data_IF_404540418641
#
_entry.id   IF_404540418641
#
_cell.length_a   1.000
_cell.length_b   1.000
_cell.length_c   1.000
_cell.angle_alpha   90.00
_cell.angle_beta   90.00
_cell.angle_gamma   90.00
#
_symmetry.space_group_name_H-M   'P 1'
#
loop_
_entity.id
_entity.type
_entity.pdbx_description
1 polymer ?
#
# COMPACT_ATOMS: atom_id res chain seq x y z
N UNK A 1 -32.22 6.76 -78.96
CA UNK A 1 -31.22 7.14 -79.86
C UNK A 1 -30.60 8.11 -79.80
N UNK A 2 -29.18 8.29 -80.31
CA UNK A 2 -28.28 9.11 -80.58
C UNK A 2 -27.60 9.89 -79.79
N UNK A 3 -25.92 10.10 -79.21
CA UNK A 3 -24.99 9.88 -79.98
C UNK A 3 -23.67 10.47 -79.26
N UNK A 4 -22.56 10.09 -79.30
CA UNK A 4 -21.04 10.37 -80.02
C UNK A 4 -20.70 11.20 -78.82
N UNK A 5 -19.30 10.61 -78.45
CA UNK A 5 -17.80 11.13 -78.46
C UNK A 5 -17.14 12.35 -77.87
N UNK A 6 -16.19 11.85 -77.59
CA UNK A 6 -14.84 12.68 -76.87
C UNK A 6 -14.58 13.37 -75.87
N UNK A 7 -13.33 12.92 -75.40
CA UNK A 7 -11.67 13.19 -75.64
C UNK A 7 -10.96 12.45 -74.62
N UNK A 8 -9.94 11.60 -74.89
CA UNK A 8 -8.91 12.15 -74.51
C UNK A 8 -8.59 11.84 -73.13
N UNK A 9 -7.17 11.22 -72.35
CA UNK A 9 -5.90 11.08 -72.45
C UNK A 9 -5.23 10.04 -71.79
N UNK A 10 -4.60 9.25 -72.76
CA UNK A 10 -3.19 8.31 -72.11
C UNK A 10 -2.59 9.27 -71.28
N UNK A 11 -2.09 8.90 -69.74
CA UNK A 11 -1.43 8.83 -68.46
C UNK A 11 -0.55 7.41 -67.73
N UNK A 12 0.01 6.48 -68.50
CA UNK A 12 1.19 5.64 -68.11
C UNK A 12 2.13 6.69 -67.66
N UNK A 13 2.24 6.62 -66.22
CA UNK A 13 3.44 6.98 -65.60
C UNK A 13 3.61 5.31 -64.51
N UNK A 14 4.81 4.82 -65.05
CA UNK A 14 5.42 4.08 -64.47
C UNK A 14 6.50 4.58 -63.94
N UNK A 15 6.22 5.15 -62.48
CA UNK A 15 7.40 5.64 -61.73
C UNK A 15 7.79 4.20 -60.67
N UNK A 16 8.94 3.74 -61.70
CA UNK A 16 9.93 2.64 -60.97
C UNK A 16 10.60 3.68 -60.14
N UNK A 17 9.93 3.67 -58.79
CA UNK A 17 10.62 4.03 -57.42
C UNK A 17 11.10 2.27 -56.74
N UNK A 18 12.56 2.66 -56.88
CA UNK A 18 13.70 1.73 -55.94
C UNK A 18 13.13 1.47 -54.28
N UNK A 19 13.01 0.53 -54.54
CA UNK A 19 12.41 -0.08 -53.14
C UNK A 19 13.56 0.14 -51.80
N UNK A 20 13.36 1.19 -51.04
CA UNK A 20 13.62 1.78 -50.12
C UNK A 20 13.06 0.58 -49.11
N UNK A 21 14.23 -0.14 -48.44
CA UNK A 21 13.75 -1.03 -47.48
C UNK A 21 13.79 0.35 -45.54
N UNK A 22 12.76 1.09 -46.18
CA UNK A 22 12.67 1.50 -44.74
C UNK A 22 12.47 0.53 -43.17
N UNK A 23 14.15 0.28 -42.84
CA UNK A 23 14.11 -0.32 -41.74
C UNK A 23 13.27 0.18 -40.56
N UNK A 24 12.16 -0.35 -40.10
CA UNK A 24 11.20 0.02 -38.81
C UNK A 24 12.15 -0.51 -37.94
N UNK A 25 12.95 0.36 -37.43
CA UNK A 25 13.66 0.02 -36.32
C UNK A 25 12.65 -0.29 -34.79
N UNK A 26 12.72 -1.24 -34.44
CA UNK A 26 11.76 -2.01 -33.65
C UNK A 26 12.15 -1.04 -32.00
N UNK A 27 11.85 -0.19 -31.40
CA UNK A 27 12.55 0.42 -30.24
C UNK A 27 11.79 -0.47 -29.27
N UNK A 28 12.56 -1.44 -28.52
CA UNK A 28 12.46 -2.43 -27.85
C UNK A 28 12.32 -1.56 -26.32
N UNK A 29 10.77 -0.78 -26.11
CA UNK A 29 10.36 -0.31 -24.68
C UNK A 29 11.17 -0.98 -23.64
N UNK A 30 12.25 -0.36 -23.24
CA UNK A 30 12.21 -1.18 -21.65
C UNK A 30 11.37 -1.09 -20.90
N UNK A 31 10.38 -1.73 -20.67
CA UNK A 31 9.46 -1.86 -19.52
C UNK A 31 10.28 -0.88 -18.25
N UNK A 32 9.52 -0.31 -17.45
CA UNK A 32 9.88 0.60 -16.39
C UNK A 32 10.39 -1.06 -15.12
N UNK A 33 11.33 -0.56 -14.69
CA UNK A 33 11.81 -1.67 -13.36
C UNK A 33 11.11 -1.11 -12.38
N UNK A 34 9.96 -1.43 -12.22
CA UNK A 34 9.19 -1.13 -10.83
C UNK A 34 9.50 -1.27 -9.32
N UNK A 35 9.73 -0.55 -9.05
CA UNK A 35 10.50 -0.64 -7.31
C UNK A 35 10.21 -2.53 -6.33
N UNK A 36 10.82 -3.15 -6.29
CA UNK A 36 10.91 -3.98 -5.51
C UNK A 36 10.46 -3.94 -3.92
N UNK A 37 9.61 -3.73 -3.18
CA UNK A 37 9.48 -3.37 -1.48
C UNK A 37 10.00 -5.24 -1.28
N UNK A 38 10.60 -4.56 0.32
CA UNK A 38 10.87 -6.07 0.87
C UNK A 38 9.39 -6.28 1.24
N UNK A 39 9.20 -7.70 1.92
CA UNK A 39 7.90 -8.03 2.27
C UNK A 39 8.44 -9.46 3.42
N UNK A 40 7.77 -9.34 4.42
CA UNK A 40 7.95 -10.47 5.06
C UNK A 40 6.19 -11.20 5.59
N UNK A 41 6.52 -12.09 6.45
CA UNK A 41 6.03 -13.09 7.06
C UNK A 41 5.68 -13.17 8.60
N UNK A 42 4.88 -12.46 9.36
CA UNK A 42 4.62 -11.97 10.75
C UNK A 42 3.61 -12.41 11.17
N UNK A 43 3.29 -12.90 12.27
CA UNK A 43 2.18 -12.57 13.10
C UNK A 43 1.68 -11.60 13.27
N UNK A 44 0.24 -10.95 13.27
CA UNK A 44 -0.51 -9.57 13.29
C UNK A 44 -1.19 -9.72 15.07
N UNK A 45 -1.58 -8.69 15.33
CA UNK A 45 -2.26 -8.74 16.62
C UNK A 45 -3.03 -7.43 16.80
N UNK A 46 -3.46 -6.89 17.61
CA UNK A 46 -3.83 -5.49 17.68
C UNK A 46 -3.87 -4.93 19.29
N UNK A 47 -3.68 -3.77 19.64
CA UNK A 47 -3.48 -2.93 20.98
C UNK A 47 -4.44 -1.97 21.02
N UNK A 48 -4.50 -1.47 22.36
CA UNK A 48 -4.82 0.24 22.28
C UNK A 48 -4.15 0.62 23.29
N UNK A 49 -4.05 1.91 22.65
CA UNK A 49 -3.44 2.94 23.47
C UNK A 49 -3.86 3.59 25.28
N UNK A 50 -4.01 2.75 26.28
CA UNK A 50 -4.29 2.31 27.52
C UNK A 50 -3.56 1.74 28.37
N UNK A 51 -3.47 2.35 30.17
CA UNK A 51 -1.93 1.69 30.33
C UNK A 51 -2.37 0.32 31.17
N UNK A 52 -3.09 -0.31 30.70
CA UNK A 52 -3.12 -1.83 31.16
C UNK A 52 -2.37 -2.61 30.16
N UNK A 53 -1.92 -1.58 28.65
CA UNK A 53 -1.62 -2.36 27.39
C UNK A 53 -0.24 -1.62 27.17
N UNK A 54 0.14 -0.64 27.90
CA UNK A 54 1.21 0.02 27.67
C UNK A 54 2.31 0.30 28.94
N UNK A 55 3.31 0.21 28.41
CA UNK A 55 4.30 0.24 29.60
C UNK A 55 4.78 1.80 30.20
N UNK A 56 3.98 2.79 30.71
CA UNK A 56 4.56 3.92 31.01
C UNK A 56 3.06 5.00 30.67
N UNK A 57 3.73 5.97 29.97
CA UNK A 57 2.54 6.98 29.35
C UNK A 57 1.68 6.63 27.91
N UNK A 58 0.50 5.85 27.89
CA UNK A 58 -0.09 5.29 27.02
C UNK A 58 -0.48 6.18 25.91
N UNK A 59 -0.17 7.49 25.82
CA UNK A 59 -0.25 8.24 24.71
C UNK A 59 1.51 8.83 23.77
N UNK A 60 2.65 8.08 24.58
CA UNK A 60 3.33 8.19 23.98
C UNK A 60 4.20 6.37 23.32
N UNK A 61 4.78 6.13 21.97
CA UNK A 61 5.43 5.10 21.64
C UNK A 61 6.52 5.35 21.92
N UNK A 62 7.26 4.10 21.68
CA UNK A 62 8.72 4.07 22.24
C UNK A 62 9.55 4.87 20.91
N UNK A 63 9.27 4.93 20.06
CA UNK A 63 9.67 5.96 19.23
C UNK A 63 9.70 7.55 19.73
N UNK A 64 9.04 7.68 20.60
CA UNK A 64 8.58 9.31 21.14
C UNK A 64 7.56 9.63 20.94
N UNK A 65 6.91 8.94 19.60
CA UNK A 65 5.92 9.55 18.61
C UNK A 65 4.71 9.53 19.73
N UNK A 66 3.68 10.08 19.65
CA UNK A 66 2.08 10.52 20.06
C UNK A 66 1.41 8.92 19.44
N UNK A 67 0.98 8.26 20.30
CA UNK A 67 -0.15 6.49 20.00
C UNK A 67 -1.28 6.66 18.77
N UNK A 68 -1.09 7.46 17.83
CA UNK A 68 -1.97 7.44 16.63
C UNK A 68 -2.71 6.11 16.38
N UNK A 69 -4.05 6.06 16.86
CA UNK A 69 -4.27 4.71 15.93
C UNK A 69 -5.04 4.74 14.48
N UNK A 70 -4.82 5.94 13.74
CA UNK A 70 -5.03 6.31 12.03
C UNK A 70 -3.63 5.02 11.73
N UNK A 71 -2.85 5.82 12.36
CA UNK A 71 -1.31 4.73 11.52
C UNK A 71 0.14 4.04 12.53
N UNK A 72 -0.37 4.43 13.55
CA UNK A 72 0.56 3.43 14.78
C UNK A 72 0.75 2.01 14.25
N UNK A 73 1.50 1.36 14.32
CA UNK A 73 1.78 0.03 14.83
C UNK A 73 3.19 -0.37 15.63
N UNK A 74 3.02 -1.38 16.88
CA UNK A 74 4.59 -1.68 17.26
C UNK A 74 4.88 -3.10 16.00
N UNK A 75 5.92 -3.35 16.84
CA UNK A 75 7.08 -4.68 16.10
C UNK A 75 6.98 -5.46 17.18
N UNK A 76 8.27 -6.51 17.54
CA UNK A 76 8.32 -7.76 17.79
C UNK A 76 9.87 -6.86 18.15
N UNK A 77 10.98 -7.22 18.90
CA UNK A 77 12.33 -6.35 19.16
C UNK A 77 13.22 -7.23 18.11
N UNK A 78 13.30 -8.85 17.86
CA UNK A 78 13.78 -8.73 16.58
C UNK A 78 13.91 -8.59 15.41
N UNK A 79 12.44 -7.57 15.00
CA UNK A 79 12.06 -7.48 13.52
C UNK A 79 12.91 -6.02 13.77
N UNK A 80 14.08 -5.28 14.71
CA UNK A 80 14.35 -4.35 14.56
C UNK A 80 15.11 -3.53 13.58
N UNK A 81 15.85 -4.53 12.65
CA UNK A 81 17.12 -3.69 11.65
C UNK A 81 16.07 -4.58 10.36
N UNK A 82 14.87 -5.08 10.15
CA UNK A 82 13.96 -5.21 9.31
C UNK A 82 13.03 -4.25 9.24
N UNK A 83 12.73 -3.89 9.90
CA UNK A 83 11.40 -2.78 10.44
C UNK A 83 12.03 -1.75 11.46
N UNK A 84 12.79 -0.75 11.68
CA UNK A 84 13.42 0.41 12.43
C UNK A 84 12.25 1.40 12.12
N UNK A 85 12.49 2.00 13.63
CA UNK A 85 11.22 3.58 13.51
C UNK A 85 11.09 3.78 12.22
N UNK A 86 10.05 4.57 11.63
CA UNK A 86 9.55 5.16 10.69
C UNK A 86 9.65 4.14 10.06
N UNK A 87 9.67 2.67 9.62
CA UNK A 87 9.74 2.01 8.12
C UNK A 87 7.71 2.23 8.36
N UNK A 88 7.59 2.54 7.11
CA UNK A 88 6.21 2.48 6.89
C UNK A 88 5.52 1.21 5.91
N UNK A 89 4.67 0.71 6.77
CA UNK A 89 4.09 -0.76 6.28
C UNK A 89 2.73 -0.94 5.81
N UNK A 90 2.36 -1.57 4.55
CA UNK A 90 0.77 -2.03 4.22
C UNK A 90 1.11 -3.49 4.66
N UNK A 91 -0.29 -3.95 4.96
CA UNK A 91 -0.37 -4.98 5.42
C UNK A 91 -1.95 -6.01 3.45
N UNK A 92 -0.88 -6.29 3.09
CA UNK A 92 -1.00 -7.08 1.86
C UNK A 92 -2.26 -8.57 1.98
N UNK A 93 -1.95 -9.14 2.81
CA UNK A 93 -2.72 -10.39 3.21
C UNK A 93 -2.42 -10.80 4.23
N UNK A 94 -3.77 -11.63 4.77
CA UNK A 94 -3.97 -12.17 5.98
C UNK A 94 -4.40 -13.71 6.14
N UNK A 95 -4.11 -14.65 6.73
CA UNK A 95 -4.35 -15.80 6.62
C UNK A 95 -5.88 -16.05 7.06
N UNK A 96 -7.12 -16.75 6.54
CA UNK A 96 -8.46 -17.08 7.19
C UNK A 96 -8.38 -17.83 7.74
N UNK A 97 -8.08 -18.29 9.44
CA UNK A 97 -7.99 -18.80 10.44
C UNK A 97 -9.27 -18.72 11.61
N UNK A 98 -9.82 -19.18 12.13
CA UNK A 98 -10.77 -18.89 13.07
C UNK A 98 -10.50 -17.61 14.40
N UNK A 99 -9.28 -17.82 14.52
CA UNK A 99 -8.36 -16.59 15.36
C UNK A 99 -8.48 -15.42 14.86
N UNK A 100 -8.62 -15.33 13.34
CA UNK A 100 -8.16 -13.79 12.51
C UNK A 100 -8.76 -13.43 12.23
N UNK A 101 -9.49 -12.25 12.63
CA UNK A 101 -11.05 -11.52 12.23
C UNK A 101 -10.35 -10.29 11.16
N UNK A 102 -9.49 -10.18 10.84
CA UNK A 102 -8.77 -9.22 9.61
C UNK A 102 -9.64 -8.73 8.91
N UNK A 103 -10.39 -9.40 8.28
CA UNK A 103 -11.40 -8.83 7.46
C UNK A 103 -13.04 -8.38 8.88
N UNK A 104 -13.02 -7.90 9.50
CA UNK A 104 -13.99 -7.35 9.65
C UNK A 104 -13.50 -6.05 10.80
N UNK A 105 -11.91 -5.40 10.57
CA UNK A 105 -10.98 -4.63 10.56
C UNK A 105 -10.59 -4.07 9.91
N UNK A 106 -10.52 -4.66 8.52
CA UNK A 106 -9.65 -4.29 7.30
C UNK A 106 -9.25 -3.23 7.22
N UNK A 107 -10.76 -2.05 7.16
CA UNK A 107 -11.28 -1.15 6.58
C UNK A 107 -10.49 0.02 7.75
N UNK A 108 -10.28 -0.21 8.48
CA UNK A 108 -9.43 0.53 10.00
C UNK A 108 -7.84 0.42 9.97
N UNK A 109 -7.05 -1.06 9.41
CA UNK A 109 -6.07 -1.30 9.25
C UNK A 109 -5.22 -0.03 8.44
N UNK A 110 -5.35 0.14 7.37
CA UNK A 110 -4.82 1.24 6.73
C UNK A 110 -3.49 0.52 5.81
N UNK A 111 -2.39 1.73 6.09
CA UNK A 111 -1.38 2.16 6.12
C UNK A 111 -0.53 1.93 7.65
N UNK A 112 0.73 1.27 8.16
CA UNK A 112 0.89 2.04 9.41
C UNK A 112 2.61 2.05 9.46
N UNK A 113 3.27 3.17 10.32
CA UNK A 113 4.18 3.62 10.74
C UNK A 113 5.03 2.26 11.91
N UNK A 114 5.94 1.96 12.07
CA UNK A 114 6.54 1.21 13.01
C UNK A 114 6.78 2.44 13.88
N UNK A 115 6.13 2.87 14.84
CA UNK A 115 6.71 3.98 16.12
C UNK A 115 6.55 3.13 17.42
N UNK A 116 6.34 1.54 17.57
CA UNK A 116 6.19 0.99 18.58
C UNK A 116 6.80 0.15 18.48
N UNK A 117 7.52 -0.72 20.64
CA UNK A 117 7.95 -1.78 20.50
C UNK A 117 7.12 -2.88 21.23
N UNK A 118 6.68 -4.05 21.01
CA UNK A 118 6.47 -4.98 21.70
C UNK A 118 7.70 -5.54 22.94
N UNK A 119 7.02 -5.83 23.96
CA UNK A 119 7.67 -6.85 25.27
C UNK A 119 8.71 -8.08 24.33
N UNK A 120 9.99 -7.87 25.33
CA UNK A 120 11.22 -8.56 24.79
C UNK A 120 10.28 -10.34 24.33
N UNK A 121 9.25 -10.63 24.80
CA UNK A 121 9.19 -11.50 24.48
C UNK A 121 8.16 -12.63 23.32
N UNK A 122 8.07 -11.15 22.50
CA UNK A 122 7.18 -11.29 21.96
C UNK A 122 8.28 -11.36 20.28
N UNK A 123 7.84 -12.41 19.39
CA UNK A 123 8.84 -12.90 18.27
C UNK A 123 8.07 -12.99 16.87
N UNK A 124 8.75 -11.87 15.73
CA UNK A 124 8.09 -11.92 14.06
C UNK A 124 6.68 -11.50 14.06
N UNK A 125 6.48 -10.30 14.99
CA UNK A 125 4.64 -10.04 15.03
C UNK A 125 4.98 -8.38 14.75
N UNK A 126 3.69 -7.67 14.28
CA UNK A 126 3.52 -6.29 14.37
C UNK A 126 2.19 -6.41 15.55
N UNK A 127 1.70 -5.71 15.86
CA UNK A 127 0.85 -5.36 16.43
C UNK A 127 -0.29 -3.43 16.11
N UNK A 128 -1.11 -3.81 15.58
CA UNK A 128 -1.75 -2.74 15.22
C UNK A 128 -2.47 -1.76 16.35
N UNK A 129 -1.93 -0.60 16.61
CA UNK A 129 -3.04 0.18 17.21
C UNK A 129 -4.08 0.59 16.79
N UNK A 130 -5.20 0.53 17.64
CA UNK A 130 -6.96 0.43 17.50
C UNK A 130 -7.45 2.08 18.80
N UNK A 131 -7.97 2.40 17.99
CA UNK A 131 -8.40 3.22 18.98
C UNK A 131 -9.58 2.66 19.70
N UNK A 132 -9.86 3.30 21.09
CA UNK A 132 -10.14 2.19 22.16
C UNK A 132 -11.80 2.68 22.13
N UNK A 133 -12.22 3.87 21.33
CA UNK A 133 -13.59 3.97 21.66
C UNK A 133 -14.25 3.19 19.99
N UNK A 134 -13.87 3.19 19.31
CA UNK A 134 -14.08 2.06 18.09
C UNK A 134 -14.71 0.86 17.94
N UNK A 135 -16.01 0.53 17.56
CA UNK A 135 -16.21 -0.96 17.82
C UNK A 135 -16.19 -1.46 16.07
N UNK A 136 -16.38 -3.12 16.36
CA UNK A 136 -16.72 -3.37 15.15
C UNK A 136 -18.18 -4.64 15.48
N UNK A 137 -18.56 -5.08 14.61
CA UNK A 137 -19.82 -6.09 14.95
C UNK A 137 -18.84 -7.40 14.63
N UNK A 138 -18.70 -8.46 15.91
CA UNK A 138 -18.22 -9.49 15.62
C UNK A 138 -19.00 -10.18 16.75
N UNK A 139 -19.80 -11.66 15.94
CA UNK A 139 -20.40 -12.60 16.93
C UNK A 139 -21.49 -12.00 17.28
N UNK A 140 -22.39 -10.95 16.69
CA UNK A 140 -23.25 -10.43 16.66
C UNK A 140 -23.35 -8.73 17.60
N UNK A 141 -22.05 -8.50 18.38
CA UNK A 141 -21.99 -7.69 19.60
C UNK A 141 -20.53 -6.92 19.34
N UNK A 142 -20.97 -5.58 19.25
CA UNK A 142 -20.08 -4.56 19.49
C UNK A 142 -19.24 -5.20 20.30
N UNK A 143 -17.49 -4.94 19.70
CA UNK A 143 -16.89 -5.23 19.88
C UNK A 143 -15.31 -4.52 19.20
N UNK A 144 -14.33 -4.09 20.42
CA UNK A 144 -13.46 -3.02 20.08
C UNK A 144 -12.61 -4.11 19.50
N UNK A 145 -11.78 -3.09 17.76
CA UNK A 145 -11.32 -3.74 16.57
C UNK A 145 -10.15 -4.71 17.30
N UNK A 146 -9.13 -3.88 18.00
CA UNK A 146 -8.35 -4.91 18.92
C UNK A 146 -8.63 -6.15 19.29
N UNK A 147 -9.72 -6.03 20.00
CA UNK A 147 -10.24 -7.51 20.50
C UNK A 147 -10.99 -8.49 19.19
N UNK A 148 -11.60 -7.90 18.15
CA UNK A 148 -12.23 -8.48 17.40
C UNK A 148 -10.89 -8.88 16.50
N UNK A 149 -9.89 -8.37 16.38
CA UNK A 149 -8.99 -9.03 15.28
C UNK A 149 -7.93 -10.12 15.39
N UNK A 150 -8.10 -10.39 17.32
CA UNK A 150 -7.56 -11.57 17.47
C UNK A 150 -5.99 -11.53 17.01
N UNK A 151 -5.85 -13.28 16.82
CA UNK A 151 -4.51 -13.14 16.19
C UNK A 151 -4.17 -14.02 14.81
N UNK A 152 -3.90 -13.01 13.88
CA UNK A 152 -3.57 -13.52 12.52
C UNK A 152 -2.36 -14.13 12.59
N UNK A 153 -1.95 -15.05 11.68
CA UNK A 153 -1.11 -16.07 11.72
C UNK A 153 -0.71 -15.47 10.31
N UNK A 154 1.19 -15.69 9.57
CA UNK A 154 1.30 -15.57 8.67
C UNK A 154 0.89 -14.47 7.06
N UNK A 155 0.59 -13.42 8.47
CA UNK A 155 -0.01 -11.93 7.75
C UNK A 155 1.57 -11.76 6.99
N UNK A 156 1.15 -11.27 5.29
CA UNK A 156 2.64 -10.52 4.60
C UNK A 156 2.37 -8.88 4.88
N UNK A 157 3.58 -8.61 5.02
CA UNK A 157 3.50 -7.11 5.14
C UNK A 157 4.39 -6.81 3.86
N UNK A 158 4.38 -5.35 3.07
CA UNK A 158 5.56 -4.96 2.82
C UNK A 158 5.28 -3.53 2.87
N UNK A 159 6.97 -3.34 3.17
CA UNK A 159 7.56 -2.12 3.75
C UNK A 159 7.28 -0.91 2.03
N UNK A 160 6.68 -0.16 2.69
CA UNK A 160 6.00 0.61 1.25
C UNK A 160 7.07 1.71 1.43
N UNK A 161 7.67 2.41 2.65
CA UNK A 161 8.29 3.49 2.50
C UNK A 161 9.35 3.78 3.77
N UNK A 162 9.79 4.96 4.29
CA UNK A 162 10.16 5.47 5.44
C UNK A 162 9.79 6.81 5.44
N UNK A 163 9.36 7.24 6.71
CA UNK A 163 9.39 8.48 7.43
C UNK A 163 10.15 8.87 8.68
N UNK A 164 10.39 10.02 8.85
CA UNK A 164 11.48 10.30 9.75
C UNK A 164 10.06 10.73 11.23
N UNK A 165 10.51 10.17 12.25
CA UNK A 165 9.83 10.13 13.38
C UNK A 165 9.26 11.43 13.67
N UNK A 166 10.06 12.78 13.51
CA UNK A 166 9.62 14.03 13.93
C UNK A 166 8.91 14.59 13.15
N UNK A 167 8.36 13.95 11.98
CA UNK A 167 7.64 14.59 11.20
C UNK A 167 6.19 13.72 10.29
N UNK A 168 6.09 12.57 11.52
CA UNK A 168 5.16 11.87 11.26
C UNK A 168 3.96 12.17 10.86
N UNK A 169 3.11 12.15 9.48
CA UNK A 169 2.01 12.78 9.32
C UNK A 169 0.80 12.05 10.35
N UNK A 170 -0.60 12.37 10.62
CA UNK A 170 -1.45 12.19 11.38
C UNK A 170 -2.42 11.40 10.66
N UNK A 171 -2.71 11.63 9.39
CA UNK A 171 -3.73 10.52 8.91
C UNK A 171 -2.99 9.87 7.97
N UNK A 172 -3.81 9.30 7.62
CA UNK A 172 -4.18 8.23 6.79
C UNK A 172 -3.59 8.72 5.32
N UNK A 173 -4.27 10.09 4.78
CA UNK A 173 -3.73 10.60 3.45
C UNK A 173 -2.58 11.26 3.42
N UNK A 174 -2.13 11.82 4.47
CA UNK A 174 -0.97 12.74 4.59
C UNK A 174 0.25 11.27 4.35
N UNK A 175 0.11 10.30 5.21
CA UNK A 175 0.98 9.16 5.14
C UNK A 175 1.16 8.32 3.60
N UNK A 176 -0.51 7.83 2.93
CA UNK A 176 0.03 8.13 1.48
C UNK A 176 1.03 9.18 0.86
N UNK A 177 0.42 10.51 0.92
CA UNK A 177 1.13 11.36 0.47
C UNK A 177 2.96 11.41 0.75
N UNK A 178 3.07 11.12 1.58
CA UNK A 178 4.74 10.87 1.94
C UNK A 178 5.47 9.98 1.35
N UNK A 179 4.76 8.68 1.30
CA UNK A 179 5.43 7.44 1.30
C UNK A 179 5.33 7.71 -0.90
N UNK A 180 4.22 8.34 -1.38
CA UNK A 180 4.05 8.25 -2.68
C UNK A 180 3.35 7.52 -3.56
N UNK A 181 2.24 6.88 -2.54
CA UNK A 181 1.32 5.86 -2.52
C UNK A 181 0.21 7.36 -2.53
N UNK A 182 -0.01 7.62 -4.16
CA UNK A 182 -1.36 8.14 -4.48
C UNK A 182 -2.63 7.22 -3.95
N UNK A 183 -3.40 8.07 -3.59
CA UNK A 183 -4.52 7.46 -3.86
C UNK A 183 -4.96 6.90 -5.14
N UNK A 184 -5.23 5.69 -5.72
CA UNK A 184 -5.60 5.11 -7.07
C UNK A 184 -6.86 6.47 -7.69
N UNK A 185 -7.21 7.54 -7.77
CA UNK A 185 -8.17 8.28 -8.32
C UNK A 185 -8.33 9.16 -9.17
N UNK A 186 -7.04 9.79 -9.26
CA UNK A 186 -6.67 11.13 -10.16
C UNK A 186 -5.51 10.91 -11.13
N UNK A 187 -4.88 9.49 -11.04
CA UNK A 187 -3.66 9.69 -12.45
C UNK A 187 -4.63 9.40 -13.75
N UNK A 188 -5.51 8.86 -13.56
CA UNK A 188 -6.26 8.35 -15.47
C UNK A 188 -7.10 9.75 -15.52
N UNK A 189 -6.86 10.15 -14.65
CA UNK A 189 -7.84 12.18 -15.29
C UNK A 189 -6.51 12.76 -16.06
N UNK A 190 -5.29 12.52 -15.05
CA UNK A 190 -4.07 13.73 -15.92
C UNK A 190 -3.77 12.92 -17.00
N UNK A 191 -3.90 11.44 -17.31
CA UNK A 191 -3.62 10.94 -18.57
C UNK A 191 -4.83 11.27 -19.55
N UNK A 192 -5.76 12.06 -19.36
CA UNK A 192 -6.70 12.28 -20.08
C UNK A 192 -6.91 13.82 -20.91
N UNK A 193 -6.07 14.10 -19.92
CA UNK A 193 -5.54 15.80 -20.79
C UNK A 193 -3.74 16.27 -20.87
N UNK A 194 -3.25 15.27 -21.25
CA UNK A 194 -1.95 15.44 -21.85
C UNK A 194 -2.51 15.33 -23.54
#
# INVERSE_FOLDING_TARGET
>A
MTGIFNTALIGLFALSGMGGHTAFATTTAIAPIEPSYPSYTVAMTGYNAVAAQTDGDPHITASGAFSNPDIIAARSQDLAGELPFGTVIEVMAASSSPNCGYGLVDQQVGLRVIGDSMHSRMRNKIDILFDMQDTVRAGGKETNPAIALGVCKRVQIRVVGKIDMKNIPTTQTGLRLAVGILPKADEQLLAVYK
#
